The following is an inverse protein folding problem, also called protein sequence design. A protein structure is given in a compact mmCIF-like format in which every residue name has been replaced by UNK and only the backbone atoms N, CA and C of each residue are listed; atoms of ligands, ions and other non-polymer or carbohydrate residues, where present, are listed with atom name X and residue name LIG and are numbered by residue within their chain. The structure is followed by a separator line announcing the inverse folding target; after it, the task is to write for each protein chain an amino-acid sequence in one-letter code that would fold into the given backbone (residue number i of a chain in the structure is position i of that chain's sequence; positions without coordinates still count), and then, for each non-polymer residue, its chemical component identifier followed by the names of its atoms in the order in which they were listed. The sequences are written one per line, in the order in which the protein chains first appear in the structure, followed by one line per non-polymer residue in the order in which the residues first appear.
data_IF_047109323038
#
_entry.id   IF_047109323038
#
_cell.length_a   1.000
_cell.length_b   1.000
_cell.length_c   1.000
_cell.angle_alpha   90.00
_cell.angle_beta   90.00
_cell.angle_gamma   90.00
#
_symmetry.space_group_name_H-M   'P 1'
#
loop_
_entity.id
_entity.type
_entity.pdbx_description
1 polymer ?
#
# COMPACT_ATOMS: atom_id res chain seq x y z
N UNK A 1 -14.73 -23.27 -10.50
CA UNK A 1 -14.88 -21.33 -11.04
C UNK A 1 -13.54 -20.94 -10.80
N UNK A 2 -12.92 -20.77 -11.87
CA UNK A 2 -11.86 -20.08 -11.62
C UNK A 2 -11.12 -18.96 -10.59
N UNK A 3 -11.23 -19.11 -9.65
CA UNK A 3 -10.36 -17.82 -8.26
C UNK A 3 -9.29 -17.11 -8.55
N UNK A 4 -9.88 -16.20 -9.36
CA UNK A 4 -8.90 -15.33 -9.79
C UNK A 4 -7.68 -14.99 -8.33
N UNK A 5 -6.25 -15.26 -8.77
CA UNK A 5 -5.51 -15.29 -7.64
C UNK A 5 -5.60 -13.49 -7.10
N UNK A 6 -5.58 -13.72 -5.99
CA UNK A 6 -5.52 -12.21 -5.13
C UNK A 6 -4.23 -11.68 -5.70
N UNK A 7 -4.61 -9.94 -5.57
CA UNK A 7 -3.51 -9.07 -6.05
C UNK A 7 -2.68 -8.97 -5.57
N UNK A 8 -1.34 -8.82 -5.57
CA UNK A 8 -0.10 -8.59 -4.29
C UNK A 8 -0.27 -6.79 -4.27
N UNK A 9 -0.68 -6.56 -3.10
CA UNK A 9 0.03 -5.47 -3.06
C UNK A 9 1.07 -4.65 -1.55
N UNK A 10 1.41 -3.31 -1.79
CA UNK A 10 2.03 -3.34 -0.10
C UNK A 10 1.09 -1.83 0.36
N UNK A 11 1.26 -2.24 1.74
CA UNK A 11 0.36 -1.25 2.63
C UNK A 11 1.43 -0.72 3.50
N UNK A 12 1.25 0.40 3.63
CA UNK A 12 2.11 1.10 4.75
C UNK A 12 1.47 2.15 5.62
N UNK A 13 1.78 1.70 7.15
CA UNK A 13 0.71 2.25 8.26
C UNK A 13 1.15 2.43 9.58
N UNK A 14 1.08 3.05 10.32
CA UNK A 14 1.35 3.66 11.64
C UNK A 14 1.39 2.83 12.39
N UNK A 15 0.27 1.90 12.86
CA UNK A 15 0.41 0.86 13.09
C UNK A 15 0.24 -0.62 13.11
N UNK A 16 0.66 -1.64 13.77
CA UNK A 16 0.53 -2.69 13.20
C UNK A 16 -0.83 -3.39 14.09
N UNK A 17 -1.22 -2.91 14.86
CA UNK A 17 -2.79 -2.96 15.18
C UNK A 17 -3.81 -2.71 14.50
N UNK A 18 -3.50 -1.80 13.45
CA UNK A 18 -4.45 -1.12 12.51
C UNK A 18 -4.35 -1.92 11.72
N UNK A 19 -3.21 -2.36 11.08
CA UNK A 19 -2.31 -2.76 9.91
C UNK A 19 -3.12 -4.19 9.65
N UNK A 20 -3.18 -4.85 10.54
CA UNK A 20 -3.20 -5.92 10.91
C UNK A 20 -5.19 -6.21 10.84
N UNK A 21 -6.28 -5.41 10.54
CA UNK A 21 -7.70 -5.13 10.31
C UNK A 21 -7.60 -4.90 8.99
N UNK A 22 -6.69 -4.04 8.69
CA UNK A 22 -6.89 -3.51 6.93
C UNK A 22 -6.32 -4.75 6.11
N UNK A 23 -5.51 -5.67 6.40
CA UNK A 23 -5.07 -6.73 5.68
C UNK A 23 -5.79 -7.50 6.09
N UNK A 24 -6.82 -7.81 7.02
CA UNK A 24 -7.43 -8.39 7.35
C UNK A 24 -9.13 -8.20 6.08
N UNK A 25 -9.15 -7.06 6.00
CA UNK A 25 -10.67 -6.83 5.63
C UNK A 25 -10.30 -6.28 3.79
N UNK A 26 -9.16 -6.37 3.64
CA UNK A 26 -8.69 -6.31 2.01
C UNK A 26 -8.96 -7.92 1.18
N UNK A 27 -8.68 -8.93 2.43
CA UNK A 27 -9.10 -10.35 1.47
C UNK A 27 -10.29 -9.95 1.33
N UNK A 28 -10.91 -11.46 -0.01
CA UNK A 28 -9.77 -12.16 -0.69
C UNK A 28 -9.22 -11.35 -1.86
N UNK A 29 -9.66 -10.69 -2.48
CA UNK A 29 -9.39 -9.80 -3.42
C UNK A 29 -7.76 -9.35 -3.51
N UNK A 30 -7.95 -8.78 -2.26
CA UNK A 30 -6.23 -7.80 -2.53
C UNK A 30 -5.26 -8.63 -1.28
N UNK A 31 -4.23 -9.12 -1.68
CA UNK A 31 -3.08 -10.18 -1.09
C UNK A 31 -2.02 -8.62 -0.36
N UNK A 32 -2.17 -8.66 0.99
CA UNK A 32 -0.80 -7.46 1.16
C UNK A 32 0.51 -8.09 1.57
N UNK A 33 1.44 -8.62 0.91
CA UNK A 33 2.14 -9.12 0.67
C UNK A 33 3.65 -8.87 1.50
N UNK A 34 3.34 -7.45 2.00
CA UNK A 34 4.00 -6.56 3.08
C UNK A 34 3.44 -5.30 3.87
N UNK A 35 4.05 -5.08 5.30
CA UNK A 35 3.30 -3.88 5.55
C UNK A 35 4.61 -3.28 6.11
N UNK A 36 4.57 -1.97 5.83
CA UNK A 36 6.26 -1.11 6.37
C UNK A 36 5.27 -0.34 7.19
N UNK A 37 5.89 -0.13 8.48
CA UNK A 37 5.98 0.69 9.13
C UNK A 37 5.84 2.53 9.15
N UNK A 38 5.22 3.62 9.12
CA UNK A 38 5.65 4.91 8.51
C UNK A 38 6.61 5.58 9.09
N UNK A 39 7.33 4.96 10.28
CA UNK A 39 8.40 5.74 10.63
C UNK A 39 9.78 5.37 9.74
N UNK A 40 9.76 4.15 8.96
CA UNK A 40 10.88 3.62 8.05
C UNK A 40 9.94 3.65 6.68
N UNK A 41 9.49 4.11 6.01
CA UNK A 41 8.58 4.03 5.30
C UNK A 41 9.48 4.81 3.33
N UNK A 42 10.27 5.23 4.12
CA UNK A 42 11.72 6.23 3.31
C UNK A 42 12.44 5.56 3.52
N UNK A 43 12.95 4.43 4.25
CA UNK A 43 13.95 3.92 3.87
C UNK A 43 13.71 2.50 3.04
N UNK A 44 12.13 1.69 3.86
CA UNK A 44 12.02 0.20 3.16
C UNK A 44 10.79 0.41 1.77
N UNK A 45 10.79 1.54 1.07
CA UNK A 45 9.68 1.41 0.24
C UNK A 45 10.67 1.12 -1.22
N UNK A 46 11.92 1.92 -0.84
CA UNK A 46 12.60 2.01 -2.04
C UNK A 46 13.10 0.29 -2.51
N UNK A 47 13.93 -0.26 -1.32
CA UNK A 47 13.93 -1.57 -1.29
C UNK A 47 12.97 -2.75 -1.95
N UNK A 48 11.52 -2.47 -1.09
CA UNK A 48 10.43 -3.27 -1.72
C UNK A 48 10.01 -3.03 -3.51
N UNK A 49 10.40 -2.15 -3.86
CA UNK A 49 10.21 -1.67 -5.53
C UNK A 49 11.25 -2.06 -5.74
N UNK A 50 12.42 -2.25 -5.36
CA UNK A 50 13.54 -3.11 -6.24
C UNK A 50 13.39 -4.59 -6.89
N UNK A 51 12.07 -5.03 -5.81
CA UNK A 51 11.72 -6.29 -5.51
C UNK A 51 12.90 -7.25 -4.48
N UNK A 52 13.44 -6.20 -3.51
CA UNK A 52 13.81 -6.46 -2.22
C UNK A 52 13.20 -6.96 -1.25
N UNK A 53 13.94 -7.77 -0.35
CA UNK A 53 12.97 -7.69 1.29
C UNK A 53 13.77 -6.51 2.43
N UNK A 54 13.08 -5.90 3.03
CA UNK A 54 13.67 -5.32 3.63
C UNK A 54 14.54 -6.03 4.94
N UNK A 55 15.47 -5.80 5.43
CA UNK A 55 16.15 -6.59 6.55
C UNK A 55 17.12 -5.37 7.74
N UNK A 56 16.92 -5.62 8.91
CA UNK A 56 15.76 -6.12 9.44
C UNK A 56 14.35 -5.20 9.05
N UNK A 57 13.58 -5.53 8.84
CA UNK A 57 11.62 -5.08 8.43
C UNK A 57 11.06 -4.77 9.52
N UNK A 58 10.07 -4.11 9.25
CA UNK A 58 10.12 -3.15 10.30
C UNK A 58 8.67 -3.42 11.02
N UNK A 59 8.26 -4.78 10.57
CA UNK A 59 6.97 -5.61 10.55
C UNK A 59 7.46 -6.88 9.99
N UNK A 60 6.18 -7.99 10.82
CA UNK A 60 6.31 -8.95 10.56
C UNK A 60 4.44 -9.24 9.47
N UNK A 61 3.83 -8.12 9.15
CA UNK A 61 3.23 -8.10 8.53
C UNK A 61 2.83 -8.61 7.24
N UNK A 62 1.79 -8.79 6.52
CA UNK A 62 1.88 -9.46 5.04
C UNK A 62 1.86 -11.12 5.16
N UNK A 63 1.89 -11.68 3.75
CA UNK A 63 1.81 -12.48 3.84
C UNK A 63 3.19 -13.39 3.53
N UNK A 64 4.66 -12.03 3.14
CA UNK A 64 5.39 -12.63 2.31
C UNK A 64 5.54 -13.34 0.99
N UNK A 65 4.43 -13.35 0.27
CA UNK A 65 4.46 -13.89 -1.13
C UNK A 65 4.99 -12.77 -1.47
N UNK A 66 6.25 -12.92 -2.21
CA UNK A 66 7.09 -12.26 -3.32
C UNK A 66 7.20 -13.03 -4.49
N UNK A 67 6.12 -14.38 -4.63
CA UNK A 67 6.22 -14.82 -6.05
C UNK A 67 5.60 -14.05 -7.18
N UNK A 68 5.30 -12.79 -6.71
CA UNK A 68 4.87 -11.99 -7.98
C UNK A 68 5.29 -10.39 -7.54
N UNK A 69 5.44 -9.48 -8.29
CA UNK A 69 6.06 -7.78 -7.91
C UNK A 69 4.49 -7.77 -7.14
N UNK A 70 4.40 -6.40 -6.78
CA UNK A 70 3.34 -5.57 -5.94
C UNK A 70 2.79 -4.96 -6.75
N UNK A 71 1.59 -4.72 -7.13
CA UNK A 71 1.03 -3.89 -8.32
C UNK A 71 0.44 -2.71 -7.58
N UNK A 72 0.59 -2.36 -6.15
CA UNK A 72 0.23 -0.67 -6.02
C UNK A 72 0.98 -0.66 -4.24
N UNK A 73 0.79 0.48 -4.28
CA UNK A 73 1.65 0.62 -2.94
C UNK A 73 0.45 1.81 -2.04
N UNK A 74 -0.33 1.27 -0.75
CA UNK A 74 -1.21 2.09 -0.07
C UNK A 74 -0.49 2.32 0.65
N UNK A 75 -0.61 4.03 1.04
CA UNK A 75 -0.40 4.38 2.33
C UNK A 75 -1.52 5.13 3.05
N UNK A 76 -1.69 4.75 4.31
CA UNK A 76 -2.80 4.78 5.57
C UNK A 76 -2.65 6.07 5.74
N UNK A 77 -3.79 6.60 6.81
CA UNK A 77 -3.49 7.94 7.34
C UNK A 77 -3.10 8.40 8.48
N UNK A 78 -1.76 7.80 8.08
CA UNK A 78 -0.31 8.16 9.58
C UNK A 78 0.51 8.96 8.47
N UNK A 79 0.11 9.54 7.18
CA UNK A 79 1.26 10.08 6.53
C UNK A 79 0.66 11.70 6.47
N UNK A 80 1.26 13.08 6.46
CA UNK A 80 0.95 13.87 5.88
C UNK A 80 2.04 13.83 4.16
N UNK A 81 1.52 14.93 3.02
CA UNK A 81 1.61 14.79 2.11
C UNK A 81 3.29 15.20 1.60
N UNK A 82 3.74 15.85 2.66
CA UNK A 82 5.41 16.12 2.51
C UNK A 82 6.39 14.39 2.84
N UNK A 83 5.23 13.96 3.55
CA UNK A 83 6.06 12.71 3.89
C UNK A 83 6.08 11.50 3.01
N UNK A 84 4.96 11.57 2.48
CA UNK A 84 4.84 10.48 1.03
C UNK A 84 5.58 11.17 -0.46
N UNK A 85 6.09 12.40 -0.12
CA UNK A 85 7.40 13.05 -1.05
C UNK A 85 8.34 12.63 -1.29
N UNK A 86 8.58 12.56 0.60
CA UNK A 86 9.75 12.08 1.17
C UNK A 86 10.14 10.77 0.19
N UNK A 87 9.02 10.08 0.92
CA UNK A 87 9.49 8.47 0.19
C UNK A 87 9.27 8.50 -1.15
N UNK A 88 8.78 9.36 -2.14
CA UNK A 88 9.19 9.43 -3.79
C UNK A 88 10.21 9.97 -4.29
N UNK A 89 10.69 10.72 -3.35
CA UNK A 89 12.05 11.35 -3.67
C UNK A 89 13.51 10.20 -3.34
N UNK A 90 13.07 9.68 -2.14
CA UNK A 90 14.10 8.11 -2.28
C UNK A 90 13.99 6.74 -2.82
N UNK A 91 12.73 6.54 -3.48
CA UNK A 91 12.25 5.48 -4.64
C UNK A 91 13.07 6.31 -5.84
N UNK A 92 12.97 7.64 -6.49
CA UNK A 92 13.44 7.86 -7.48
C UNK A 92 15.08 8.29 -7.33
N UNK A 93 15.48 8.17 -6.22
CA UNK A 93 16.94 8.44 -6.00
C UNK A 93 17.30 6.93 -5.93
N UNK A 94 16.88 5.96 -5.83
CA UNK A 94 17.02 4.60 -5.72
C UNK A 94 17.04 3.89 -7.30
N UNK A 95 18.52 3.23 -8.09
CA UNK A 95 18.36 2.88 -8.86
C UNK A 95 17.55 1.51 -8.85
N UNK A 96 16.98 0.92 -9.78
CA UNK A 96 16.67 -0.13 -10.54
C UNK A 96 15.05 -0.65 -9.35
N UNK A 97 14.90 0.44 -9.14
CA UNK A 97 13.10 0.35 -8.50
C UNK A 97 12.22 0.09 -9.62
N UNK A 98 11.27 -0.50 -9.64
CA UNK A 98 10.28 -0.71 -10.38
C UNK A 98 8.78 0.72 -10.07
N UNK A 99 7.91 1.22 -11.46
CA UNK A 99 7.03 2.53 -10.78
C UNK A 99 5.69 1.91 -10.68
N UNK A 100 4.71 1.75 -9.75
CA UNK A 100 3.58 1.13 -9.56
C UNK A 100 2.72 2.66 -8.78
N UNK A 101 1.64 2.03 -9.35
CA UNK A 101 0.49 3.39 -8.82
C UNK A 101 0.67 3.89 -7.18
N UNK A 102 0.37 4.41 -6.61
CA UNK A 102 1.04 4.99 -4.98
C UNK A 102 -0.85 5.59 -4.58
N UNK A 103 -1.08 4.96 -3.92
CA UNK A 103 -2.29 5.43 -3.36
C UNK A 103 -2.10 5.98 -1.64
N UNK A 104 -2.99 7.27 -1.35
CA UNK A 104 -3.42 7.51 -0.29
C UNK A 104 -4.58 8.14 0.09
N UNK A 105 -4.87 8.24 0.87
CA UNK A 105 -6.18 8.81 2.09
C UNK A 105 -6.32 10.39 1.46
N UNK A 106 -7.84 10.37 1.05
CA UNK A 106 -8.56 11.72 0.53
C UNK A 106 -8.78 12.21 2.09
N UNK A 107 -7.82 13.28 2.56
CA UNK A 107 -7.53 13.88 3.61
C UNK A 107 -9.05 15.22 3.35
N UNK A 108 -9.82 15.23 2.49
CA UNK A 108 -10.82 16.53 2.13
C UNK A 108 -12.01 15.59 2.17
N UNK A 109 -12.08 14.09 2.24
CA UNK A 109 -13.37 13.41 2.74
C UNK A 109 -13.83 13.00 3.89
N UNK A 110 -14.92 13.29 4.61
CA UNK A 110 -14.72 12.84 6.48
C UNK A 110 -14.69 11.57 6.22
N UNK A 111 -14.03 11.08 7.63
CA UNK A 111 -13.70 10.48 7.84
C UNK A 111 -14.31 10.49 9.34
N UNK A 112 -14.16 9.11 10.46
CA UNK A 112 -14.58 8.86 12.26
C UNK A 112 -13.14 8.83 12.53
N UNK A 113 -13.12 9.02 14.20
CA UNK A 113 -12.06 9.19 14.36
C UNK A 113 -11.09 8.06 14.28
N UNK A 114 -10.01 7.78 14.76
CA UNK A 114 -9.09 7.02 14.48
C UNK A 114 -9.38 5.71 15.47
N UNK A 115 -10.19 4.20 15.09
CA UNK A 115 -10.65 3.20 15.48
C UNK A 115 -10.79 2.81 14.55
N UNK A 116 -11.29 1.24 14.97
CA UNK A 116 -11.97 0.41 14.02
C UNK A 116 -13.00 0.74 13.34
N UNK A 117 -13.58 1.45 13.27
CA UNK A 117 -14.52 2.27 12.34
C UNK A 117 -14.00 3.30 10.91
N UNK A 118 -12.86 3.67 11.33
CA UNK A 118 -11.94 4.51 10.78
C UNK A 118 -11.55 3.46 9.72
N UNK A 119 -10.99 2.19 10.29
CA UNK A 119 -9.76 1.12 9.56
C UNK A 119 -11.44 0.50 8.26
N UNK A 120 -12.47 0.22 9.16
CA UNK A 120 -13.37 -0.27 7.98
C UNK A 120 -14.18 0.85 7.04
N UNK A 121 -13.80 2.28 6.78
CA UNK A 121 -14.29 3.39 6.31
C UNK A 121 -13.00 3.46 5.34
N UNK A 122 -11.76 3.34 5.90
CA UNK A 122 -10.78 3.62 5.04
C UNK A 122 -10.33 2.83 4.03
N UNK A 123 -10.42 1.46 4.55
CA UNK A 123 -10.45 0.06 3.56
C UNK A 123 -11.42 -0.29 2.26
N UNK A 124 -12.67 0.08 2.76
CA UNK A 124 -13.74 0.25 1.80
C UNK A 124 -13.61 1.56 0.60
N UNK A 125 -12.48 2.28 1.03
CA UNK A 125 -12.17 3.07 -0.06
C UNK A 125 -11.13 2.78 -0.87
N UNK A 126 -10.13 2.18 0.14
CA UNK A 126 -8.56 1.49 -1.01
C UNK A 126 -9.28 0.72 -1.63
N UNK A 127 -10.69 0.11 -1.35
CA UNK A 127 -11.34 -1.11 -2.20
C UNK A 127 -11.80 -0.72 -3.72
N UNK A 128 -12.41 0.41 -3.35
CA UNK A 128 -13.03 1.16 -4.54
C UNK A 128 -12.29 1.52 -5.68
N UNK A 129 -11.48 2.20 -5.15
CA UNK A 129 -10.13 2.99 -6.12
C UNK A 129 -8.95 1.65 -6.57
N UNK A 130 -8.97 0.88 -5.53
CA UNK A 130 -8.03 -0.78 -6.33
C UNK A 130 -8.82 -0.79 -7.11
N UNK A 131 -10.29 -1.45 -7.05
CA UNK A 131 -11.14 -1.95 -7.98
C UNK A 131 -10.80 -0.99 -9.48
N UNK A 132 -11.31 0.57 -9.39
CA UNK A 132 -11.28 1.29 -10.58
C UNK A 132 -10.03 0.99 -11.70
N UNK A 133 -9.13 1.13 -10.43
CA UNK A 133 -7.46 0.95 -11.34
C UNK A 133 -7.87 -0.22 -11.92
N UNK A 134 -8.00 -1.25 -11.52
CA UNK A 134 -8.00 -2.55 -11.78
C UNK A 134 -9.01 -2.71 -13.15
N UNK A 135 -9.88 -2.06 -13.13
CA UNK A 135 -10.88 -2.10 -14.39
C UNK A 135 -10.23 -1.31 -15.39
N UNK A 136 -9.64 -0.19 -14.91
CA UNK A 136 -8.97 0.14 -16.06
C UNK A 136 -7.76 -0.13 -16.40
N UNK A 137 -7.41 -1.02 -15.99
CA UNK A 137 -5.85 -2.00 -16.72
C UNK A 137 -4.70 -1.14 -15.60
N UNK A 138 -4.62 -0.49 -14.94
CA UNK A 138 -3.95 0.71 -14.15
C UNK A 138 -2.95 0.60 -13.45
N UNK A 139 -3.53 -1.04 -12.75
CA UNK A 139 -2.63 -1.56 -11.79
C UNK A 139 -1.55 -2.18 -12.85
N UNK A 140 -1.45 -3.08 -13.80
CA UNK A 140 -0.27 -3.54 -14.74
C UNK A 140 0.44 -2.45 -15.56
N UNK A 141 0.42 -1.29 -15.24
CA UNK A 141 0.73 -0.23 -16.05
C UNK A 141 2.27 0.30 -15.34
N UNK A 142 3.25 1.00 -15.96
CA UNK A 142 4.20 1.14 -15.01
C UNK A 142 4.00 2.65 -14.84
N UNK A 143 3.31 2.76 -13.52
CA UNK A 143 2.80 4.76 -13.37
C UNK A 143 3.31 4.68 -11.89
N UNK A 144 4.04 5.59 -11.65
CA UNK A 144 3.81 6.53 -10.30
C UNK A 144 3.27 7.64 -10.17
N UNK A 145 2.14 7.94 -10.64
CA UNK A 145 1.24 8.71 -10.50
C UNK A 145 0.57 8.70 -8.76
N UNK A 146 -0.07 9.83 -7.98
CA UNK A 146 -0.94 9.64 -6.93
C UNK A 146 -2.33 9.58 -7.05
N UNK A 147 -3.08 8.36 -6.86
CA UNK A 147 -4.36 8.47 -6.53
C UNK A 147 -4.69 8.46 -5.57
N UNK A 148 -6.10 9.48 -5.18
CA UNK A 148 -6.50 9.59 -3.75
C UNK A 148 -7.80 8.93 -3.13
N UNK A 149 -8.12 8.51 -2.21
CA UNK A 149 -9.29 7.20 -1.73
C UNK A 149 -10.20 7.71 -0.56
#
# INVERSE_FOLDING_TARGET
MSTAKPIPILVTGGTEKVGTIVISRLQPEYEVIHFTLAATATTEVPILLKGEVPSPSSSNLGSGNWSAFPKAIVFGGAYEDSQIEDVRRAVAETDGTKRIPWLRVDRSLPHPPIGPEYAAVIVDRMKALLGKLEGEGKLDVEDDSIHLF
#
